data_IF_334844200257
#
_entry.id   IF_334844200257
#
_cell.length_a   1.000
_cell.length_b   1.000
_cell.length_c   1.000
_cell.angle_alpha   90.00
_cell.angle_beta   90.00
_cell.angle_gamma   90.00
#
_symmetry.space_group_name_H-M   'P 1'
#
loop_
_entity.id
_entity.type
_entity.pdbx_description
1 polymer ?
#
# COMPACT_ATOMS: atom_id res chain seq x y z
N UNK A 1 -25.59 7.72 59.70
CA UNK A 1 -26.73 7.88 58.59
C UNK A 1 -26.11 7.62 57.11
N UNK A 2 -25.48 6.61 56.39
CA UNK A 2 -24.67 6.25 55.59
C UNK A 2 -25.58 5.98 54.33
N UNK A 3 -25.75 7.48 53.43
CA UNK A 3 -26.57 7.26 52.39
C UNK A 3 -25.75 6.56 51.29
N UNK A 4 -26.61 5.20 50.61
CA UNK A 4 -25.75 4.55 49.26
C UNK A 4 -25.90 5.30 48.71
N UNK A 5 -24.88 5.78 47.92
CA UNK A 5 -24.98 6.41 46.37
C UNK A 5 -25.35 4.88 45.60
N UNK A 6 -26.47 4.93 44.74
CA UNK A 6 -26.77 3.76 43.94
C UNK A 6 -26.28 4.42 42.78
N UNK A 7 -24.64 4.23 42.16
CA UNK A 7 -24.25 4.82 40.99
C UNK A 7 -24.01 3.46 40.55
N UNK A 8 -25.41 2.84 39.64
CA UNK A 8 -25.18 1.59 38.66
C UNK A 8 -24.78 2.22 37.45
N UNK A 9 -24.23 3.10 36.67
CA UNK A 9 -23.43 3.39 36.16
C UNK A 9 -22.73 3.05 35.60
N UNK A 10 -22.47 2.02 34.89
CA UNK A 10 -21.68 1.21 34.14
C UNK A 10 -20.65 2.17 33.30
N UNK A 11 -19.21 2.55 33.70
CA UNK A 11 -18.72 2.92 32.50
C UNK A 11 -17.78 2.05 31.60
N UNK A 12 -18.05 2.08 30.07
CA UNK A 12 -17.24 1.54 29.30
C UNK A 12 -16.29 2.29 28.91
N UNK A 13 -14.71 2.29 29.45
CA UNK A 13 -13.64 3.20 28.52
C UNK A 13 -13.36 2.76 27.23
N UNK A 14 -13.68 4.02 26.17
CA UNK A 14 -13.22 3.28 25.13
C UNK A 14 -11.84 3.16 24.81
N UNK A 15 -11.33 1.74 24.31
CA UNK A 15 -10.09 1.63 24.06
C UNK A 15 -9.55 2.00 22.95
N UNK A 16 -9.74 3.12 22.02
CA UNK A 16 -9.38 3.54 21.10
C UNK A 16 -8.44 4.72 21.77
N UNK A 17 -6.98 4.56 21.35
CA UNK A 17 -6.32 5.98 21.56
C UNK A 17 -6.84 6.54 20.45
N UNK A 18 -6.36 8.55 20.68
CA UNK A 18 -6.14 9.19 19.64
C UNK A 18 -5.01 9.31 19.35
N UNK A 19 -5.08 8.93 18.03
CA UNK A 19 -3.45 9.33 17.56
C UNK A 19 -3.37 10.56 16.94
N UNK A 20 -2.75 11.32 17.48
CA UNK A 20 -2.57 13.06 17.24
C UNK A 20 -1.06 12.76 15.94
N UNK A 21 -1.67 12.48 14.63
CA UNK A 21 -0.49 12.45 13.54
C UNK A 21 0.06 13.20 12.93
N UNK A 22 1.19 14.15 12.49
CA UNK A 22 1.67 15.66 12.01
C UNK A 22 1.18 14.71 10.28
N UNK A 23 0.94 15.44 9.57
CA UNK A 23 0.09 15.14 8.04
C UNK A 23 1.80 15.69 7.51
N UNK A 24 2.23 14.45 6.60
CA UNK A 24 3.35 14.35 6.37
C UNK A 24 2.86 14.92 4.41
N UNK A 25 3.30 15.36 3.25
CA UNK A 25 3.24 15.72 2.39
C UNK A 25 3.89 14.27 1.32
N UNK A 26 2.87 14.48 0.25
CA UNK A 26 3.53 12.95 -0.20
C UNK A 26 4.69 13.52 -1.12
N UNK A 27 5.46 12.53 -2.09
CA UNK A 27 6.45 12.64 -2.42
C UNK A 27 6.50 13.34 -4.07
N UNK A 28 7.03 14.43 -4.37
CA UNK A 28 6.78 15.03 -5.65
C UNK A 28 6.70 14.00 -6.57
N UNK A 29 5.38 14.32 -7.47
CA UNK A 29 5.01 13.61 -8.91
C UNK A 29 5.78 14.09 -9.65
N UNK A 30 6.31 12.55 -10.41
CA UNK A 30 6.98 13.06 -11.85
C UNK A 30 5.73 13.54 -12.84
N UNK A 31 5.90 14.33 -13.70
CA UNK A 31 5.31 14.94 -14.48
C UNK A 31 4.66 13.55 -16.05
N UNK A 32 6.01 12.74 -16.23
CA UNK A 32 5.96 11.72 -16.64
C UNK A 32 6.55 10.33 -16.52
N UNK A 33 6.25 9.25 -16.58
CA UNK A 33 7.02 8.12 -16.38
C UNK A 33 7.47 7.39 -17.27
N UNK A 34 7.78 8.01 -18.50
CA UNK A 34 8.68 7.42 -19.70
C UNK A 34 10.44 8.08 -18.97
N UNK A 35 10.98 6.77 -18.97
CA UNK A 35 12.41 6.78 -18.78
C UNK A 35 12.40 6.65 -17.25
N UNK A 36 12.32 6.60 -16.52
CA UNK A 36 12.03 6.37 -15.00
C UNK A 36 12.37 4.85 -14.45
N UNK A 37 12.85 4.76 -13.09
CA UNK A 37 13.17 3.12 -13.23
C UNK A 37 12.02 2.75 -11.98
N UNK A 38 11.02 1.51 -12.43
CA UNK A 38 9.90 1.32 -11.46
C UNK A 38 10.74 0.30 -10.32
N UNK A 39 9.96 0.25 -9.14
CA UNK A 39 10.28 -0.57 -8.20
C UNK A 39 9.34 -1.54 -8.22
N UNK A 40 9.59 -2.85 -7.67
CA UNK A 40 8.14 -3.30 -7.53
C UNK A 40 8.35 -4.31 -6.10
N UNK A 41 8.26 -4.18 -4.82
CA UNK A 41 7.65 -4.46 -3.67
C UNK A 41 6.74 -6.07 -3.50
N UNK A 42 7.32 -6.86 -3.55
CA UNK A 42 6.17 -7.74 -3.48
C UNK A 42 6.91 -8.37 -2.19
N UNK A 43 5.02 -8.17 -1.09
CA UNK A 43 5.35 -8.59 0.24
C UNK A 43 5.07 -10.11 0.46
N UNK A 44 5.30 -11.20 -0.84
CA UNK A 44 5.17 -12.75 -0.61
C UNK A 44 4.12 -13.32 -0.25
N UNK A 45 3.17 -12.36 -0.48
CA UNK A 45 1.42 -13.14 -0.43
C UNK A 45 1.46 -13.80 -1.47
N UNK A 46 0.22 -15.14 -1.15
CA UNK A 46 -0.13 -15.74 -2.30
C UNK A 46 -0.95 -14.84 -3.50
N UNK A 47 -0.24 -15.60 -4.40
CA UNK A 47 -0.58 -14.43 -5.84
C UNK A 47 0.18 -13.45 -6.04
N UNK A 48 0.28 -12.68 -5.39
CA UNK A 48 0.81 -11.09 -5.22
C UNK A 48 2.01 -10.86 -6.55
N UNK A 49 2.87 -11.92 -6.40
CA UNK A 49 4.48 -12.03 -7.42
C UNK A 49 3.32 -12.01 -9.39
N UNK A 50 2.41 -12.64 -9.25
CA UNK A 50 1.68 -12.98 -10.57
C UNK A 50 1.04 -11.85 -10.99
N UNK A 51 0.70 -11.40 -10.09
CA UNK A 51 -0.54 -9.68 -10.26
C UNK A 51 1.05 -8.76 -10.42
N UNK A 52 1.72 -8.85 -9.81
CA UNK A 52 2.69 -7.96 -9.98
C UNK A 52 3.87 -8.15 -11.30
N UNK A 53 4.11 -9.39 -11.31
CA UNK A 53 4.75 -9.57 -12.65
C UNK A 53 3.86 -8.99 -13.98
N UNK A 54 2.35 -10.04 -14.09
CA UNK A 54 1.61 -9.08 -15.15
C UNK A 54 1.80 -7.61 -15.05
N UNK A 55 1.24 -7.12 -13.99
CA UNK A 55 1.24 -5.39 -13.95
C UNK A 55 2.52 -4.57 -14.19
N UNK A 56 3.61 -5.07 -14.28
CA UNK A 56 4.77 -4.72 -14.35
C UNK A 56 5.30 -4.84 -16.22
N UNK A 57 5.13 -6.28 -16.90
CA UNK A 57 4.67 -6.30 -18.47
C UNK A 57 3.37 -5.63 -18.65
N UNK A 58 2.59 -5.29 -18.71
CA UNK A 58 1.89 -4.98 -19.09
C UNK A 58 2.22 -3.45 -18.67
N UNK A 59 2.21 -2.35 -17.85
CA UNK A 59 3.03 -1.06 -17.51
C UNK A 59 4.03 -1.28 -18.61
N UNK A 60 4.98 -2.02 -18.60
CA UNK A 60 6.31 -2.12 -19.91
C UNK A 60 6.29 -1.84 -21.20
N UNK A 61 4.50 -2.54 -21.56
CA UNK A 61 4.18 -2.42 -22.73
C UNK A 61 3.50 -0.77 -23.20
N UNK A 62 3.14 -0.09 -21.93
CA UNK A 62 2.50 1.06 -22.57
C UNK A 62 3.62 2.16 -22.13
N UNK A 63 4.31 1.62 -20.80
CA UNK A 63 5.32 2.76 -20.66
C UNK A 63 6.92 2.72 -20.82
N UNK A 64 7.80 3.03 -21.60
CA UNK A 64 9.16 2.84 -21.47
C UNK A 64 10.21 3.56 -20.19
N UNK A 65 10.07 2.64 -19.33
CA UNK A 65 10.35 2.27 -18.11
C UNK A 65 11.99 2.38 -18.34
N UNK A 66 13.23 2.71 -17.74
CA UNK A 66 14.77 2.79 -17.95
C UNK A 66 15.14 1.47 -17.06
N UNK A 67 14.80 1.04 -16.09
CA UNK A 67 14.69 -0.39 -15.44
C UNK A 67 12.95 -0.36 -14.94
N UNK A 68 13.06 -2.20 -14.62
CA UNK A 68 12.29 -2.72 -13.91
C UNK A 68 12.94 -3.35 -12.94
N UNK A 69 12.67 -3.03 -11.22
CA UNK A 69 13.85 -3.70 -10.35
C UNK A 69 12.50 -4.77 -9.41
N UNK A 70 12.91 -5.78 -9.05
CA UNK A 70 12.41 -6.42 -8.05
C UNK A 70 12.91 -6.91 -6.96
N UNK A 71 12.16 -6.37 -5.98
CA UNK A 71 12.27 -6.72 -4.82
C UNK A 71 11.19 -7.88 -4.15
N UNK A 72 11.91 -8.40 -2.89
CA UNK A 72 10.29 -9.50 -2.09
C UNK A 72 11.26 -9.48 -0.74
N UNK A 73 10.10 -9.03 -0.24
CA UNK A 73 10.26 -9.23 1.68
C UNK A 73 9.74 -10.53 2.01
N UNK A 74 10.43 -11.12 3.41
CA UNK A 74 10.45 -12.29 3.71
C UNK A 74 8.92 -12.62 4.43
N UNK A 75 7.89 -11.68 4.61
CA UNK A 75 6.71 -11.57 5.32
C UNK A 75 5.63 -10.50 4.88
N UNK A 76 4.55 -10.95 4.33
CA UNK A 76 3.27 -10.65 4.32
C UNK A 76 2.71 -9.49 5.60
N UNK A 77 3.04 -9.88 6.71
CA UNK A 77 2.58 -9.48 7.69
C UNK A 77 3.92 -8.64 8.68
N UNK A 78 4.58 -8.82 7.65
CA UNK A 78 5.58 -7.46 8.64
C UNK A 78 6.03 -6.41 7.66
N UNK A 79 6.20 -5.56 8.03
CA UNK A 79 6.86 -4.35 7.26
C UNK A 79 8.21 -4.79 7.00
N UNK A 80 8.57 -3.98 5.66
CA UNK A 80 9.72 -3.65 4.82
C UNK A 80 10.78 -3.37 5.85
N UNK A 81 12.04 -4.05 5.99
CA UNK A 81 13.50 -3.54 6.62
C UNK A 81 13.89 -1.90 6.31
N UNK A 82 14.07 -0.98 7.02
CA UNK A 82 14.75 -0.15 6.62
C UNK A 82 15.94 -0.12 5.27
N UNK A 83 16.33 -1.15 5.53
CA UNK A 83 17.48 -1.11 4.26
C UNK A 83 17.12 -1.16 3.43
N UNK A 84 15.70 -2.40 3.16
CA UNK A 84 15.16 -2.76 2.02
C UNK A 84 14.42 -1.16 1.39
N UNK A 85 14.02 -0.83 1.79
CA UNK A 85 13.21 0.63 2.04
C UNK A 85 14.55 1.42 1.26
N UNK A 86 15.39 1.44 1.58
CA UNK A 86 16.46 2.28 1.85
C UNK A 86 17.01 2.30 0.25
N UNK A 87 17.45 0.82 -0.37
CA UNK A 87 17.53 0.27 -1.22
C UNK A 87 17.16 0.89 -2.34
N UNK A 88 15.46 0.39 -1.97
CA UNK A 88 14.14 0.67 -3.30
C UNK A 88 14.51 2.14 -3.44
N UNK A 89 14.31 2.54 -2.34
CA UNK A 89 14.83 4.64 -2.77
C UNK A 89 16.05 4.75 -3.14
N UNK A 90 16.98 4.41 -3.39
CA UNK A 90 18.17 4.64 -4.34
C UNK A 90 18.58 3.82 -5.71
N UNK A 91 17.44 2.91 -6.00
CA UNK A 91 17.53 2.41 -7.05
C UNK A 91 16.40 2.68 -8.19
N UNK A 92 15.44 2.92 -7.71
CA UNK A 92 13.81 3.41 -8.16
C UNK A 92 12.92 4.94 -7.61
N UNK A 93 12.94 5.11 -8.78
CA UNK A 93 12.22 6.53 -9.02
C UNK A 93 10.84 6.59 -8.66
N UNK A 94 10.11 5.60 -8.78
CA UNK A 94 8.69 4.86 -8.29
C UNK A 94 8.24 3.69 -8.26
N UNK A 95 7.58 3.49 -7.31
CA UNK A 95 7.56 2.04 -6.97
C UNK A 95 6.11 1.57 -6.79
N UNK A 96 5.75 0.00 -7.32
CA UNK A 96 4.32 -0.50 -7.12
C UNK A 96 4.50 -1.44 -5.71
N UNK A 97 3.44 -1.52 -4.81
CA UNK A 97 3.84 -2.70 -3.83
C UNK A 97 2.27 -3.60 -3.37
N UNK A 98 2.80 -4.30 -3.21
CA UNK A 98 1.17 -5.52 -2.87
C UNK A 98 1.50 -6.44 -1.92
N UNK A 99 0.46 -6.89 -1.59
CA UNK A 99 -0.55 -6.52 -1.97
C UNK A 99 -1.49 -6.88 -0.38
N UNK A 100 -2.24 -5.41 -0.22
CA UNK A 100 -3.31 -5.75 0.61
C UNK A 100 -4.64 -6.20 0.76
N UNK A 101 -4.57 -7.98 1.20
CA UNK A 101 -5.75 -9.00 0.70
C UNK A 101 -5.99 -9.49 2.57
N UNK A 102 -5.59 -9.17 3.42
CA UNK A 102 -6.03 -9.08 4.94
C UNK A 102 -5.29 -7.96 5.45
N UNK A 103 -6.37 -8.01 7.21
CA UNK A 103 -5.51 -6.94 7.60
C UNK A 103 -4.35 -6.92 8.10
N UNK A 104 -3.43 -7.65 8.57
CA UNK A 104 -1.94 -7.45 8.53
C UNK A 104 -1.15 -7.28 7.31
N UNK A 105 -1.75 -7.88 6.50
CA UNK A 105 -0.69 -7.29 4.86
C UNK A 105 -1.03 -6.22 4.82
N UNK A 106 -2.68 -5.71 4.62
CA UNK A 106 -3.21 -4.29 3.94
C UNK A 106 -2.52 -3.61 4.95
N UNK A 107 -2.57 -3.59 6.49
CA UNK A 107 -1.39 -2.31 7.37
C UNK A 107 0.20 -2.65 7.19
N UNK A 108 0.61 -3.60 6.86
CA UNK A 108 1.96 -3.40 6.19
C UNK A 108 2.80 -3.07 4.97
N UNK A 109 1.85 -3.16 3.85
CA UNK A 109 1.74 -2.96 2.67
C UNK A 109 1.23 -1.05 2.69
N UNK A 110 0.26 -0.59 3.22
CA UNK A 110 0.22 1.21 3.40
C UNK A 110 1.33 1.29 4.13
N UNK A 111 2.02 0.70 5.19
CA UNK A 111 3.65 1.04 5.60
C UNK A 111 4.53 1.24 4.92
N UNK A 112 4.80 0.52 4.38
CA UNK A 112 5.98 0.37 3.67
C UNK A 112 6.03 1.23 2.62
N UNK A 113 4.37 1.81 1.56
CA UNK A 113 4.25 3.02 1.16
C UNK A 113 4.18 4.21 1.56
N UNK A 114 3.82 4.03 2.70
CA UNK A 114 4.02 5.11 3.25
C UNK A 114 5.53 5.68 3.62
N UNK A 115 6.85 4.78 4.15
CA UNK A 115 7.90 5.02 4.08
C UNK A 115 8.85 5.30 2.53
N UNK A 116 8.25 4.69 1.77
CA UNK A 116 9.33 4.81 0.22
C UNK A 116 8.29 6.17 -0.04
N UNK A 117 6.77 7.10 0.49
CA UNK A 117 6.51 7.96 0.02
C UNK A 117 7.74 9.11 0.91
N UNK A 118 8.05 9.28 2.41
CA UNK A 118 9.08 9.81 3.05
C UNK A 118 10.09 9.86 2.40
N UNK A 119 10.66 8.80 2.20
CA UNK A 119 12.09 9.00 1.51
C UNK A 119 11.86 9.68 -0.23
N UNK A 120 10.95 10.01 -0.57
CA UNK A 120 10.66 10.79 -1.68
C UNK A 120 10.72 9.67 -3.05
N UNK A 121 9.83 9.14 -3.03
CA UNK A 121 9.29 8.00 -3.87
C UNK A 121 7.94 7.49 -3.97
N UNK A 122 7.16 8.00 -5.11
CA UNK A 122 5.94 7.65 -5.38
C UNK A 122 5.71 6.48 -5.41
N UNK A 123 4.28 6.21 -4.49
CA UNK A 123 4.08 4.49 -4.18
C UNK A 123 2.87 4.23 -4.50
N UNK A 124 2.50 3.46 -5.63
CA UNK A 124 1.18 2.83 -5.54
C UNK A 124 1.27 1.31 -4.47
N UNK A 125 0.54 1.89 -3.67
CA UNK A 125 0.27 0.23 -2.92
C UNK A 125 -1.36 -0.37 -3.27
N UNK A 126 -1.14 -1.25 -3.79
CA UNK A 126 -2.30 -2.33 -4.52
C UNK A 126 -2.87 -2.90 -2.85
N UNK A 127 -4.10 -2.62 -3.18
CA UNK A 127 -5.09 -3.12 -1.70
C UNK A 127 -6.45 -3.28 -2.62
N UNK A 128 -7.13 -4.30 -1.80
CA UNK A 128 -8.38 -5.41 -2.22
C UNK A 128 -9.23 -4.41 -1.80
N UNK A 129 -10.77 -4.11 -2.18
CA UNK A 129 -12.28 -3.49 -2.17
C UNK A 129 -12.37 -3.32 -0.49
N UNK A 130 -11.92 -5.05 -0.19
CA UNK A 130 -12.71 -5.48 1.35
C UNK A 130 -11.99 -4.18 2.36
N UNK A 131 -10.57 -4.30 1.86
CA UNK A 131 -9.52 -2.89 3.16
C UNK A 131 -9.44 -1.54 2.63
N UNK A 132 -10.16 -1.00 1.95
CA UNK A 132 -10.19 0.30 1.45
C UNK A 132 -10.75 0.93 2.49
N UNK A 133 -11.67 0.86 4.08
CA UNK A 133 -11.53 1.36 5.23
C UNK A 133 -10.64 1.66 5.68
N UNK A 134 -9.92 0.35 6.48
CA UNK A 134 -8.84 -0.12 6.92
C UNK A 134 -7.67 0.81 6.25
N UNK A 135 -7.07 0.80 5.10
CA UNK A 135 -6.06 1.88 4.67
C UNK A 135 -6.50 3.05 4.72
N UNK A 136 -7.98 3.82 4.42
CA UNK A 136 -8.08 5.34 4.68
C UNK A 136 -7.11 5.44 6.31
N UNK A 137 -7.97 4.72 7.73
CA UNK A 137 -7.70 4.83 8.80
C UNK A 137 -6.21 4.58 8.70
N UNK A 138 -5.93 4.08 8.57
CA UNK A 138 -4.37 3.54 8.66
C UNK A 138 -3.42 5.04 8.25
N UNK A 139 -3.74 5.38 7.23
CA UNK A 139 -3.37 6.42 6.53
C UNK A 139 -3.49 7.52 7.39
N UNK A 140 -4.76 8.10 7.76
CA UNK A 140 -5.25 9.04 8.90
C UNK A 140 -4.17 8.91 9.81
N UNK A 141 -4.03 8.00 10.38
CA UNK A 141 -3.65 7.45 11.65
C UNK A 141 -1.69 7.66 11.83
N UNK A 142 -1.45 7.59 10.57
CA UNK A 142 0.29 7.33 10.11
C UNK A 142 0.46 8.84 9.37
N UNK A 143 -0.13 9.81 9.46
CA UNK A 143 -0.13 11.23 8.80
C UNK A 143 -0.15 11.25 7.13
N UNK A 144 -0.53 10.38 6.29
CA UNK A 144 -0.78 10.53 5.42
C UNK A 144 -1.77 10.07 4.23
N UNK A 145 -2.85 11.09 5.09
CA UNK A 145 -4.41 10.82 4.68
C UNK A 145 -4.28 11.21 2.76
N UNK A 146 -3.43 11.30 1.85
CA UNK A 146 -3.85 12.19 0.72
C UNK A 146 -3.22 10.95 -0.40
N UNK A 147 -2.45 9.76 0.26
CA UNK A 147 -2.53 8.36 -0.45
C UNK A 147 -3.31 8.21 -0.54
N UNK A 148 -3.08 7.94 -2.30
CA UNK A 148 -4.01 6.62 -2.76
C UNK A 148 -3.90 5.24 -2.71
N UNK A 149 -4.45 4.38 -2.69
CA UNK A 149 -4.41 3.32 -3.10
C UNK A 149 -4.79 2.65 -4.32
N UNK A 150 -3.90 1.44 -5.36
CA UNK A 150 -4.51 0.84 -5.86
C UNK A 150 -5.63 0.22 -5.80
N UNK A 151 -6.91 0.17 -6.24
CA UNK A 151 -7.70 -0.67 -5.77
C UNK A 151 -8.27 -1.79 -6.48
N UNK A 152 -8.41 -2.97 -6.39
CA UNK A 152 -8.85 -4.19 -7.13
C UNK A 152 -9.69 -5.12 -6.24
N UNK A 153 -10.43 -5.87 -7.11
CA UNK A 153 -11.14 -6.66 -6.93
C UNK A 153 -10.97 -8.05 -5.83
N UNK A 154 -11.83 -7.97 -4.67
CA UNK A 154 -11.11 -9.15 -3.77
C UNK A 154 -11.86 -10.20 -4.43
N UNK A 155 -11.87 -11.60 -3.62
CA UNK A 155 -10.19 -12.09 -3.14
C UNK A 155 -9.08 -12.29 -3.98
N UNK A 156 -7.87 -12.19 -3.45
CA UNK A 156 -6.95 -12.94 -4.54
C UNK A 156 -6.13 -14.17 -3.83
N UNK A 157 -6.03 -14.39 -3.29
CA UNK A 157 -5.66 -15.63 -2.62
C UNK A 157 -6.51 -16.83 -3.29
N UNK A 158 -7.33 -16.92 -3.62
CA UNK A 158 -7.77 -18.22 -4.64
C UNK A 158 -8.79 -18.08 -5.70
N UNK A 159 -8.06 -16.87 -6.75
CA UNK A 159 -8.42 -16.81 -7.80
C UNK A 159 -7.71 -17.86 -8.70
N UNK A 160 -8.24 -17.80 -10.09
CA UNK A 160 -8.22 -18.56 -11.33
C UNK A 160 -6.78 -17.48 -12.26
N UNK A 161 -6.22 -17.96 -13.73
CA UNK A 161 -5.02 -17.12 -14.12
C UNK A 161 -5.91 -16.16 -14.96
N UNK A 162 -6.93 -15.82 -15.55
CA UNK A 162 -7.83 -15.22 -16.08
C UNK A 162 -8.51 -14.05 -14.67
N UNK A 163 -8.42 -14.25 -13.73
CA UNK A 163 -9.14 -13.65 -12.68
C UNK A 163 -7.73 -12.31 -12.19
N UNK A 164 -6.50 -13.06 -12.39
CA UNK A 164 -5.34 -12.34 -12.03
C UNK A 164 -4.79 -11.71 -13.87
N UNK A 165 -5.65 -11.71 -14.88
CA UNK A 165 -5.57 -11.14 -15.52
C UNK A 165 -6.16 -9.77 -15.47
N UNK A 166 -7.45 -10.32 -15.13
CA UNK A 166 -8.48 -8.97 -15.05
C UNK A 166 -8.08 -7.69 -14.10
N UNK A 167 -7.15 -8.42 -12.70
CA UNK A 167 -6.93 -7.72 -11.37
C UNK A 167 -5.43 -6.75 -11.78
N UNK A 168 -4.89 -7.09 -13.54
CA UNK A 168 -3.82 -6.62 -13.67
C UNK A 168 -4.38 -5.61 -14.49
N UNK A 169 -5.31 -5.68 -14.91
CA UNK A 169 -5.83 -4.69 -16.03
C UNK A 169 -6.41 -3.17 -14.93
N UNK A 170 -6.96 -3.40 -13.69
CA UNK A 170 -7.35 -2.53 -12.76
C UNK A 170 -6.33 -2.01 -12.22
N UNK A 171 -4.97 -2.72 -11.77
CA UNK A 171 -3.90 -2.07 -11.44
C UNK A 171 -3.37 -1.28 -12.17
N UNK A 172 -2.92 -1.59 -13.89
CA UNK A 172 -2.44 -0.56 -14.43
C UNK A 172 -3.16 0.34 -15.35
N UNK A 173 -4.58 0.73 -14.92
CA UNK A 173 -5.42 1.86 -14.74
C UNK A 173 -5.59 3.02 -13.63
N UNK A 174 -4.89 2.15 -12.60
CA UNK A 174 -4.85 3.01 -11.59
C UNK A 174 -3.04 3.48 -11.50
N UNK A 175 -2.24 2.58 -11.61
CA UNK A 175 -1.19 2.72 -11.29
C UNK A 175 -0.54 4.10 -11.66
N UNK A 176 -0.56 4.45 -12.85
CA UNK A 176 -0.18 5.63 -13.86
C UNK A 176 -0.67 6.85 -13.04
N UNK A 177 -1.67 6.89 -12.86
CA UNK A 177 -2.77 8.26 -12.37
C UNK A 177 -2.23 8.16 -10.58
N UNK A 178 -2.17 7.08 -10.26
CA UNK A 178 -1.66 7.63 -8.73
C UNK A 178 -0.08 7.89 -8.48
N UNK A 179 0.67 7.71 -9.41
CA UNK A 179 2.20 8.41 -9.58
C UNK A 179 2.92 9.38 -10.19
N UNK A 180 1.31 10.08 -10.62
CA UNK A 180 1.40 11.55 -11.46
C UNK A 180 0.51 12.13 -10.74
N UNK A 181 -0.54 12.30 -9.93
CA UNK A 181 -1.81 12.77 -9.65
C UNK A 181 -0.91 13.47 -7.84
#
# INVERSE_FOLDING_TARGET
MLQRVDDTRAFAFDPRGRVESTETPLAPRPVALAGLRLGILDNSKWNANKLLRGAAEALSGEVAFAAVNYYVKHSFSKDATPELLARIAAECDIVLTAIGDCGSCCSCCVRDSIALERLGRPAACIITTEFVKETQLTLVALGMPGLRPVVIDHPVSSITAEEVALRVGQIVQQAQVVWTA
#
